data_IF_301537647869
#
_entry.id   IF_301537647869
#
_cell.length_a   1.000
_cell.length_b   1.000
_cell.length_c   1.000
_cell.angle_alpha   90.00
_cell.angle_beta   90.00
_cell.angle_gamma   90.00
#
_symmetry.space_group_name_H-M   'P 1'
#
loop_
_entity.id
_entity.type
_entity.pdbx_description
1 polymer ?
#
# COMPACT_ATOMS: atom_id res chain seq x y z
N UNK A 1 14.10 8.05 13.16
CA UNK A 1 13.25 7.47 11.92
C UNK A 1 12.07 7.39 12.99
N UNK A 2 10.53 7.78 12.68
CA UNK A 2 9.36 7.37 12.46
C UNK A 2 8.68 6.50 12.16
N UNK A 3 8.04 5.86 12.58
CA UNK A 3 7.23 4.73 11.63
C UNK A 3 6.41 4.75 10.39
N UNK A 4 5.77 6.18 10.73
CA UNK A 4 4.75 6.55 9.98
C UNK A 4 5.15 8.73 9.45
N UNK A 5 4.75 8.71 8.48
CA UNK A 5 4.88 10.46 7.75
C UNK A 5 3.61 10.72 8.30
N UNK A 6 3.74 12.09 8.66
CA UNK A 6 2.49 12.92 8.03
C UNK A 6 2.24 14.10 6.74
N UNK A 7 3.08 13.65 5.74
CA UNK A 7 3.11 13.88 4.38
C UNK A 7 2.70 12.69 3.42
N UNK A 8 1.77 12.76 2.76
CA UNK A 8 1.19 11.93 1.82
C UNK A 8 1.45 12.43 0.46
N UNK A 9 1.85 11.75 -0.90
CA UNK A 9 1.41 11.53 -2.14
C UNK A 9 0.31 10.80 -2.06
N UNK A 10 -1.25 11.27 -3.05
CA UNK A 10 -1.99 10.97 -3.38
C UNK A 10 -2.34 11.06 -5.08
N UNK A 11 -2.53 10.05 -6.11
CA UNK A 11 -2.91 10.31 -7.29
C UNK A 11 -4.56 10.30 -7.42
N UNK A 12 -5.26 11.85 -7.68
CA UNK A 12 -6.67 11.94 -8.18
C UNK A 12 -6.73 11.30 -9.95
N UNK A 13 -7.55 10.43 -9.76
CA UNK A 13 -7.40 9.24 -11.00
C UNK A 13 -8.49 9.88 -12.46
N UNK A 14 -8.07 10.49 -13.34
CA UNK A 14 -8.73 10.66 -14.81
C UNK A 14 -9.12 9.78 -15.38
N UNK A 15 -8.92 9.18 -15.14
CA UNK A 15 -8.92 7.40 -15.85
C UNK A 15 -9.30 6.32 -14.94
N UNK A 16 -10.11 5.36 -14.39
CA UNK A 16 -10.58 4.34 -13.41
C UNK A 16 -11.85 3.44 -13.67
N UNK A 17 -10.82 1.60 -13.92
CA UNK A 17 -11.97 1.21 -14.31
C UNK A 17 -11.23 0.00 -14.19
N UNK A 18 -11.87 -1.38 -13.57
CA UNK A 18 -11.41 -2.50 -13.78
C UNK A 18 -9.84 -3.07 -14.28
N UNK A 19 -9.50 -2.69 -14.22
CA UNK A 19 -7.77 -3.18 -15.28
C UNK A 19 -7.50 -4.68 -15.56
N UNK A 20 -7.56 -4.94 -16.57
CA UNK A 20 -7.85 -6.51 -17.74
C UNK A 20 -6.33 -6.59 -17.40
N UNK A 21 -5.12 -6.33 -17.29
CA UNK A 21 -4.30 -6.35 -17.42
C UNK A 21 -3.46 -7.13 -15.61
N UNK A 22 -3.93 -5.97 -15.37
CA UNK A 22 -3.67 -6.49 -13.05
C UNK A 22 -4.88 -7.91 -12.65
N UNK A 23 -6.51 -7.78 -13.05
CA UNK A 23 -7.07 -9.12 -13.06
C UNK A 23 -7.09 -10.52 -13.03
N UNK A 24 -5.65 -10.23 -14.25
CA UNK A 24 -5.40 -12.05 -14.13
C UNK A 24 -4.75 -12.74 -12.46
N UNK A 25 -3.83 -11.68 -11.52
CA UNK A 25 -3.53 -12.08 -10.44
C UNK A 25 -4.36 -11.78 -9.53
N UNK A 26 -5.04 -10.33 -9.45
CA UNK A 26 -5.62 -9.47 -8.46
C UNK A 26 -7.22 -10.31 -8.46
N UNK A 27 -6.95 -10.96 -7.44
CA UNK A 27 -8.45 -11.91 -7.09
C UNK A 27 -9.31 -10.94 -6.68
N UNK A 28 -9.52 -9.82 -6.17
CA UNK A 28 -10.42 -8.50 -5.34
C UNK A 28 -10.85 -7.84 -6.02
N UNK A 29 -9.99 -7.82 -7.52
CA UNK A 29 -11.30 -7.24 -8.87
C UNK A 29 -12.60 -7.70 -8.78
N UNK A 30 -13.31 -6.73 -9.29
CA UNK A 30 -14.84 -7.13 -10.28
C UNK A 30 -15.05 -6.01 -10.96
N UNK A 31 -15.66 -6.56 -11.61
CA UNK A 31 -16.69 -5.22 -12.68
C UNK A 31 -17.91 -4.52 -12.17
N UNK A 32 -18.38 -4.01 -12.52
CA UNK A 32 -19.11 -2.98 -12.05
C UNK A 32 -20.23 -2.97 -13.09
N UNK A 33 -21.92 -2.77 -12.94
CA UNK A 33 -22.73 -2.29 -13.52
C UNK A 33 -23.05 -0.68 -14.08
N UNK A 34 -21.86 0.11 -13.61
CA UNK A 34 -21.59 1.48 -14.15
C UNK A 34 -21.13 2.04 -15.35
N UNK A 35 -21.85 2.59 -15.97
CA UNK A 35 -21.28 3.47 -17.03
C UNK A 35 -19.66 3.80 -16.89
N UNK A 36 -18.52 4.07 -17.68
CA UNK A 36 -16.84 4.02 -17.25
C UNK A 36 -17.29 5.71 -16.77
N UNK A 37 -17.62 6.55 -17.50
CA UNK A 37 -17.89 8.09 -16.82
C UNK A 37 -18.29 8.11 -15.51
N UNK A 38 -19.02 7.40 -15.10
CA UNK A 38 -19.81 7.31 -13.43
C UNK A 38 -18.72 6.52 -12.89
N UNK A 39 -17.95 5.58 -13.24
CA UNK A 39 -16.76 5.10 -12.41
C UNK A 39 -15.93 5.70 -12.26
N UNK A 40 -15.96 6.77 -13.27
CA UNK A 40 -14.71 7.64 -12.38
C UNK A 40 -15.20 8.75 -11.80
N UNK A 41 -15.94 9.39 -12.25
CA UNK A 41 -16.79 10.42 -11.45
C UNK A 41 -17.06 9.49 -9.58
N UNK A 42 -17.16 8.20 -9.13
CA UNK A 42 -17.45 7.92 -7.98
C UNK A 42 -15.93 7.75 -7.64
N UNK A 43 -15.57 7.44 -8.18
CA UNK A 43 -14.11 7.17 -7.92
C UNK A 43 -12.86 8.41 -7.25
N UNK A 44 -13.39 9.21 -8.02
CA UNK A 44 -13.28 10.95 -7.78
C UNK A 44 -13.62 11.23 -6.74
N UNK A 45 -15.04 11.08 -6.56
CA UNK A 45 -15.85 11.03 -5.18
C UNK A 45 -14.76 10.72 -3.80
N UNK A 46 -15.39 9.45 -4.18
CA UNK A 46 -14.50 8.74 -2.97
C UNK A 46 -13.07 9.16 -2.96
N UNK A 47 -12.04 9.32 -3.98
CA UNK A 47 -10.82 9.78 -3.26
C UNK A 47 -10.87 11.19 -2.66
N UNK A 48 -11.85 12.39 -3.06
CA UNK A 48 -11.78 13.85 -2.84
C UNK A 48 -11.90 13.76 -1.22
N UNK A 49 -13.32 12.87 -1.18
CA UNK A 49 -13.56 12.68 0.12
C UNK A 49 -12.51 12.03 1.59
N UNK A 50 -11.57 11.03 0.74
CA UNK A 50 -10.85 10.74 1.63
C UNK A 50 -9.71 11.56 2.10
N UNK A 51 -9.49 12.21 1.08
CA UNK A 51 -8.36 13.47 1.32
C UNK A 51 -8.82 14.74 2.62
N UNK A 52 -10.23 14.81 1.60
CA UNK A 52 -10.90 15.91 3.04
C UNK A 52 -10.86 15.08 4.49
N UNK A 53 -10.93 14.36 4.64
CA UNK A 53 -11.05 13.52 6.01
C UNK A 53 -9.52 13.33 6.50
N UNK A 54 -8.36 13.11 5.45
CA UNK A 54 -7.46 13.39 6.37
C UNK A 54 -6.69 14.47 6.41
N UNK A 55 -7.18 15.90 5.70
CA UNK A 55 -6.59 16.84 5.82
C UNK A 55 -7.08 17.38 7.02
N UNK A 56 -8.59 16.70 6.72
CA UNK A 56 -9.34 17.65 8.42
C UNK A 56 -8.68 16.70 9.98
N UNK A 57 -8.11 15.59 10.00
CA UNK A 57 -7.30 15.13 11.12
C UNK A 57 -5.86 15.53 10.96
N UNK A 58 -5.58 16.68 10.28
CA UNK A 58 -4.12 17.03 10.46
C UNK A 58 -3.35 16.39 9.42
N UNK A 59 -3.69 15.77 9.00
CA UNK A 59 -2.30 14.76 7.91
C UNK A 59 -2.18 15.55 6.52
N UNK A 60 -0.88 15.90 5.99
CA UNK A 60 -0.49 16.31 4.95
C UNK A 60 -0.81 15.63 3.73
N UNK A 61 -1.56 16.33 2.60
CA UNK A 61 -2.10 15.24 1.44
C UNK A 61 -1.29 16.32 0.39
N UNK A 62 -0.34 16.02 -0.26
CA UNK A 62 -0.22 16.30 -1.76
C UNK A 62 -0.96 15.36 -2.93
N UNK A 63 -2.08 16.30 -3.71
CA UNK A 63 -2.58 15.58 -4.38
C UNK A 63 -2.28 15.73 -5.49
N UNK A 64 -1.64 14.73 -6.78
CA UNK A 64 -1.40 15.05 -8.17
C UNK A 64 -2.61 14.74 -8.44
N UNK A 65 -2.95 15.41 -9.78
CA UNK A 65 -3.96 15.23 -10.52
C UNK A 65 -3.74 14.50 -11.91
N UNK A 66 -4.12 13.48 -12.22
CA UNK A 66 -3.67 12.84 -13.22
C UNK A 66 -4.24 13.21 -14.81
N UNK A 67 -3.34 13.52 -15.71
CA UNK A 67 -3.84 14.47 -16.70
C UNK A 67 -4.80 13.71 -17.03
N UNK A 68 -5.72 14.81 -18.26
CA UNK A 68 -7.24 13.84 -18.63
C UNK A 68 -6.60 13.38 -19.86
N UNK A 69 -6.90 12.11 -20.18
CA UNK A 69 -6.75 11.10 -21.45
C UNK A 69 -6.22 10.59 -20.99
N UNK A 70 -5.41 10.16 -19.92
CA UNK A 70 -4.78 9.14 -19.23
C UNK A 70 -5.24 7.66 -19.89
N UNK A 71 -4.48 6.82 -20.00
CA UNK A 71 -5.13 5.18 -20.14
C UNK A 71 -4.63 4.71 -19.05
N UNK A 72 -4.70 5.27 -17.52
CA UNK A 72 -4.11 4.10 -16.42
C UNK A 72 -4.50 3.89 -15.37
N UNK A 73 -5.26 2.96 -15.77
CA UNK A 73 -6.66 2.24 -14.43
C UNK A 73 -6.93 2.23 -13.32
N UNK A 74 -5.34 2.57 -12.67
CA UNK A 74 -4.67 2.02 -11.23
C UNK A 74 -3.86 3.54 -11.03
N UNK A 75 -3.97 4.22 -11.58
CA UNK A 75 -3.15 5.29 -11.22
C UNK A 75 -3.10 5.89 -9.89
N UNK A 76 -4.74 5.67 -9.31
CA UNK A 76 -4.93 5.88 -8.23
C UNK A 76 -4.30 5.49 -6.87
N UNK A 77 -2.68 4.14 -6.87
CA UNK A 77 -2.51 3.67 -5.88
C UNK A 77 -0.93 3.68 -6.42
N UNK A 78 -0.24 4.96 -6.48
CA UNK A 78 0.91 5.61 -6.33
C UNK A 78 1.79 4.60 -5.42
N UNK A 79 1.46 4.11 -4.48
CA UNK A 79 2.15 3.28 -3.47
C UNK A 79 2.88 2.15 -4.10
N UNK A 80 2.72 1.49 -5.70
CA UNK A 80 3.31 0.47 -5.99
C UNK A 80 4.77 0.88 -6.85
N UNK A 81 4.60 2.05 -7.52
CA UNK A 81 5.70 2.57 -8.38
C UNK A 81 7.18 3.21 -7.76
N UNK A 82 6.06 3.60 -6.44
CA UNK A 82 7.13 5.58 -5.53
C UNK A 82 7.28 4.81 -4.52
N UNK A 83 8.39 4.90 -4.03
CA UNK A 83 8.62 5.45 -2.11
C UNK A 83 9.95 6.64 -2.41
N UNK A 84 9.56 7.13 -1.10
CA UNK A 84 10.07 8.39 -0.78
C UNK A 84 10.85 8.23 0.64
N UNK A 85 11.80 8.59 1.16
CA UNK A 85 12.52 8.05 1.94
C UNK A 85 13.55 9.23 2.96
N UNK A 86 13.99 9.06 4.10
CA UNK A 86 14.16 10.08 4.81
C UNK A 86 15.49 10.47 4.23
N UNK A 87 16.25 10.04 3.72
CA UNK A 87 17.91 10.06 4.03
C UNK A 87 17.75 11.08 2.01
N UNK A 88 16.33 11.45 1.60
CA UNK A 88 16.13 12.20 0.11
C UNK A 88 16.30 11.40 -1.19
N UNK A 89 16.60 10.39 -0.57
CA UNK A 89 15.94 9.38 -1.70
C UNK A 89 14.59 8.88 -1.91
N UNK A 90 14.43 8.60 -3.69
CA UNK A 90 13.31 7.99 -4.16
C UNK A 90 13.55 6.85 -4.91
N UNK A 91 13.04 5.65 -4.44
CA UNK A 91 12.50 4.86 -5.35
C UNK A 91 11.29 4.61 -6.27
N UNK A 92 12.23 4.32 -7.74
CA UNK A 92 11.10 3.47 -8.36
C UNK A 92 10.98 2.25 -8.45
N UNK A 93 9.86 1.58 -8.63
CA UNK A 93 9.88 0.24 -8.83
C UNK A 93 9.28 -0.53 -10.39
N UNK A 94 9.75 -1.54 -10.83
CA UNK A 94 9.22 -2.12 -11.56
C UNK A 94 7.81 -3.23 -11.48
N UNK A 95 7.20 -2.77 -12.53
CA UNK A 95 5.22 -2.75 -12.58
C UNK A 95 4.88 -4.08 -13.54
N UNK A 96 4.37 -4.93 -13.55
CA UNK A 96 3.83 -6.10 -13.97
C UNK A 96 3.17 -5.56 -14.85
N UNK A 97 2.09 -5.23 -14.52
CA UNK A 97 1.38 -4.87 -15.63
C UNK A 97 1.74 -3.92 -16.40
N UNK A 98 1.81 -3.60 -17.80
CA UNK A 98 2.38 -2.75 -18.71
C UNK A 98 1.79 -1.01 -18.59
N UNK A 99 0.54 -1.22 -18.82
CA UNK A 99 -0.48 -0.03 -18.69
C UNK A 99 0.05 0.65 -17.60
N UNK A 100 0.37 0.46 -16.48
CA UNK A 100 1.02 0.91 -15.15
C UNK A 100 2.10 1.25 -15.35
N UNK A 101 3.05 0.72 -16.44
CA UNK A 101 4.42 1.57 -16.35
C UNK A 101 4.16 3.25 -16.90
N UNK A 102 2.77 3.44 -17.37
CA UNK A 102 2.87 4.74 -17.52
C UNK A 102 2.16 5.92 -16.60
N UNK A 103 2.41 4.87 -15.35
CA UNK A 103 1.46 6.01 -14.03
C UNK A 103 2.74 6.36 -13.63
N UNK A 104 4.15 5.93 -14.02
CA UNK A 104 5.29 6.65 -13.70
C UNK A 104 5.31 7.76 -14.09
N UNK A 105 5.34 9.32 -13.55
CA UNK A 105 5.09 10.58 -13.82
C UNK A 105 6.31 11.21 -13.50
N UNK A 106 7.22 12.02 -14.46
CA UNK A 106 8.36 12.95 -14.02
C UNK A 106 7.67 14.05 -13.20
N UNK A 107 6.32 14.61 -13.54
CA UNK A 107 5.42 15.94 -13.12
C UNK A 107 4.98 15.13 -11.63
N UNK A 108 5.42 14.34 -11.18
CA UNK A 108 5.35 13.79 -9.45
C UNK A 108 6.89 14.11 -8.80
N UNK A 109 7.76 14.02 -9.01
CA UNK A 109 8.72 14.48 -8.86
C UNK A 109 8.64 15.53 -8.59
N UNK A 110 8.33 16.61 -9.80
CA UNK A 110 8.44 18.06 -9.58
C UNK A 110 7.92 19.00 -8.62
N UNK A 111 6.13 18.45 -8.84
CA UNK A 111 5.76 18.65 -7.68
C UNK A 111 6.00 18.36 -6.42
N UNK A 112 6.86 17.03 -6.11
CA UNK A 112 7.42 17.34 -4.71
C UNK A 112 8.10 18.15 -4.34
N UNK A 113 9.03 18.40 -5.43
CA UNK A 113 10.67 19.29 -5.20
C UNK A 113 9.45 20.85 -4.50
N UNK A 114 8.33 21.16 -5.93
CA UNK A 114 7.63 22.41 -5.55
C UNK A 114 6.82 22.75 -4.33
N UNK A 115 6.69 21.45 -3.92
CA UNK A 115 5.68 21.45 -2.41
C UNK A 115 7.21 21.69 -1.33
N UNK A 116 8.44 21.79 -1.67
CA UNK A 116 9.38 21.92 -0.99
C UNK A 116 10.28 20.94 -0.22
N UNK A 117 9.89 19.44 -0.72
CA UNK A 117 10.69 18.19 -0.75
C UNK A 117 12.13 18.16 -1.36
N UNK A 118 12.95 17.79 -0.47
CA UNK A 118 14.05 17.39 -0.86
C UNK A 118 14.33 16.22 -1.81
N UNK A 119 14.54 16.00 -3.00
CA UNK A 119 15.25 14.63 -3.86
C UNK A 119 17.17 15.05 -3.94
N UNK A 120 17.30 14.24 -3.73
CA UNK A 120 19.11 14.11 -4.38
C UNK A 120 19.64 13.18 -5.14
N UNK A 121 18.60 11.73 -4.82
CA UNK A 121 18.91 11.08 -5.40
C UNK A 121 17.82 9.67 -5.70
N UNK A 122 17.74 9.47 -7.22
CA UNK A 122 16.53 8.50 -7.61
C UNK A 122 17.07 7.20 -7.61
N UNK A 123 16.50 6.21 -6.97
CA UNK A 123 17.30 4.78 -7.11
C UNK A 123 16.27 4.11 -8.17
N UNK A 124 16.09 3.56 -9.30
CA UNK A 124 15.34 3.38 -10.41
C UNK A 124 16.06 2.04 -10.28
N UNK A 125 15.15 0.89 -10.45
CA UNK A 125 14.47 -0.72 -10.14
C UNK A 125 14.31 -0.88 -11.65
N UNK A 126 13.60 -0.04 -12.60
CA UNK A 126 12.44 -0.06 -13.76
C UNK A 126 13.04 -0.92 -14.42
N UNK A 127 14.38 -0.69 -14.86
CA UNK A 127 15.50 -1.77 -16.10
C UNK A 127 14.80 -3.57 -15.65
N UNK A 128 14.64 -3.85 -14.22
CA UNK A 128 14.09 -5.05 -14.51
C UNK A 128 13.37 -5.86 -14.87
N UNK A 129 12.03 -5.05 -14.94
CA UNK A 129 11.10 -5.15 -16.31
C UNK A 129 11.58 -5.49 -17.60
N UNK A 130 12.65 -5.41 -18.20
CA UNK A 130 13.33 -5.89 -19.04
C UNK A 130 13.58 -7.58 -19.28
N UNK A 131 13.87 -7.77 -18.00
CA UNK A 131 13.67 -9.20 -18.05
C UNK A 131 12.48 -10.26 -16.94
N UNK A 132 11.71 -9.15 -16.48
CA UNK A 132 10.43 -10.10 -16.23
C UNK A 132 10.41 -10.20 -14.87
N UNK A 133 11.44 -9.03 -14.33
CA UNK A 133 11.16 -9.01 -12.86
C UNK A 133 10.42 -7.92 -11.89
N UNK A 134 9.77 -8.46 -11.31
CA UNK A 134 9.06 -7.46 -10.56
C UNK A 134 8.81 -7.03 -9.26
N UNK A 135 9.09 -6.04 -8.90
CA UNK A 135 8.84 -5.49 -7.34
C UNK A 135 8.26 -4.00 -6.99
N UNK A 136 6.70 -4.25 -6.47
CA UNK A 136 5.77 -3.23 -6.84
C UNK A 136 5.54 -2.66 -5.42
N UNK A 137 6.83 -1.80 -5.03
CA UNK A 137 6.66 -0.66 -4.17
C UNK A 137 6.15 -1.45 -2.57
N UNK A 138 5.63 -0.55 -2.07
CA UNK A 138 5.13 -0.88 -0.48
C UNK A 138 3.63 -1.29 -0.47
N UNK A 139 3.51 -1.78 -2.10
CA UNK A 139 2.23 -2.74 -2.15
C UNK A 139 3.32 -4.09 -2.06
N UNK A 140 3.96 -4.62 -2.57
CA UNK A 140 4.60 -5.98 -2.64
C UNK A 140 5.53 -5.98 -1.10
N UNK A 141 5.97 -5.11 -0.56
CA UNK A 141 6.46 -5.08 0.73
C UNK A 141 6.21 -3.86 1.64
N UNK A 142 5.99 -4.46 3.24
CA UNK A 142 5.70 -3.58 4.14
C UNK A 142 7.19 -3.22 4.74
N UNK A 143 7.59 -1.95 4.96
CA UNK A 143 8.46 -1.15 5.93
C UNK A 143 8.56 -1.53 7.45
N UNK A 144 9.13 -1.74 8.18
CA UNK A 144 9.43 -1.62 9.37
C UNK A 144 10.41 -0.39 9.88
N UNK A 145 10.16 0.82 9.69
CA UNK A 145 11.24 2.02 9.53
C UNK A 145 11.96 1.79 10.82
N UNK A 146 11.29 1.68 12.22
CA UNK A 146 12.34 1.85 13.15
C UNK A 146 13.12 0.93 13.56
N UNK A 147 12.36 -0.50 13.45
CA UNK A 147 13.25 -1.93 13.27
C UNK A 147 14.40 -2.05 11.93
N UNK A 148 13.63 -1.19 11.20
CA UNK A 148 15.03 -1.31 9.73
C UNK A 148 14.27 -3.15 9.05
N UNK A 149 13.30 -3.81 8.62
CA UNK A 149 12.61 -5.01 8.88
C UNK A 149 12.23 -4.80 7.80
N UNK A 150 12.17 -5.11 6.53
CA UNK A 150 11.38 -5.30 5.42
C UNK A 150 10.73 -6.76 5.46
N UNK A 151 9.54 -6.54 4.85
CA UNK A 151 8.56 -7.90 5.12
C UNK A 151 8.14 -8.26 3.49
N UNK A 152 7.90 -8.87 2.95
CA UNK A 152 7.65 -9.30 1.45
C UNK A 152 7.12 -10.66 1.57
N UNK A 153 5.78 -10.69 0.86
CA UNK A 153 5.01 -11.90 0.63
C UNK A 153 5.79 -12.31 -1.10
N UNK A 154 6.54 -13.11 -1.55
CA UNK A 154 6.48 -13.73 -2.59
C UNK A 154 5.69 -14.28 -3.86
N UNK A 155 5.48 -13.03 -4.83
CA UNK A 155 4.89 -13.78 -5.88
C UNK A 155 5.32 -12.93 -7.19
N UNK A 156 4.27 -13.06 -8.47
CA UNK A 156 4.91 -12.62 -9.69
C UNK A 156 5.11 -10.97 -9.56
N UNK A 157 4.50 -10.41 -8.63
CA UNK A 157 4.69 -9.01 -8.55
C UNK A 157 5.89 -8.70 -7.49
N UNK A 158 6.60 -9.41 -6.52
CA UNK A 158 7.54 -8.87 -5.53
C UNK A 158 8.42 -10.69 -5.64
N UNK A 159 9.68 -10.19 -6.63
CA UNK A 159 10.65 -11.12 -7.02
C UNK A 159 11.34 -10.58 -5.57
N UNK A 160 12.23 -12.00 -5.07
CA UNK A 160 13.08 -12.19 -4.36
C UNK A 160 14.04 -11.62 -4.27
N UNK A 161 15.11 -11.54 -5.23
CA UNK A 161 16.12 -10.73 -5.56
C UNK A 161 16.56 -9.50 -5.75
N UNK A 162 15.09 -8.73 -6.45
CA UNK A 162 14.69 -7.63 -6.33
C UNK A 162 14.28 -6.86 -5.16
N UNK A 163 13.62 -7.90 -4.46
CA UNK A 163 13.75 -7.32 -2.55
C UNK A 163 14.70 -7.42 -2.04
N UNK A 164 15.95 -8.13 -2.61
CA UNK A 164 16.90 -8.20 -1.45
C UNK A 164 17.75 -7.34 -1.65
N UNK A 165 17.92 -7.04 -3.21
CA UNK A 165 18.77 -5.74 -3.46
C UNK A 165 18.14 -4.27 -2.83
N UNK A 166 16.99 -4.25 -2.83
CA UNK A 166 16.06 -3.10 -2.59
C UNK A 166 16.65 -3.12 -0.45
N UNK A 167 16.66 -4.18 -0.19
CA UNK A 167 16.88 -4.93 1.48
C UNK A 167 18.72 -3.60 1.97
N UNK A 168 19.42 -4.40 0.72
CA UNK A 168 20.81 -4.02 0.85
C UNK A 168 20.88 -2.61 0.38
N UNK A 169 20.32 -1.72 -0.06
CA UNK A 169 20.33 -0.45 -0.64
C UNK A 169 20.05 0.70 0.37
N UNK A 170 18.86 -0.09 0.98
CA UNK A 170 18.06 1.16 2.02
C UNK A 170 18.14 0.52 3.52
N UNK A 171 19.09 -0.39 3.62
CA UNK A 171 19.81 -0.81 5.04
C UNK A 171 18.66 -1.71 5.65
N UNK A 172 17.74 -2.44 4.91
CA UNK A 172 16.49 -3.27 5.88
C UNK A 172 16.61 -4.89 5.60
N UNK A 173 16.41 -5.33 7.13
CA UNK A 173 16.89 -6.55 7.08
C UNK A 173 15.60 -7.35 6.26
N UNK A 174 15.39 -8.45 5.25
CA UNK A 174 14.82 -8.76 4.72
C UNK A 174 13.97 -10.05 5.60
N UNK A 175 13.07 -10.07 5.43
CA UNK A 175 12.06 -11.43 5.89
C UNK A 175 10.93 -11.53 4.79
N UNK A 176 11.28 -12.90 4.02
CA UNK A 176 10.62 -13.50 2.70
C UNK A 176 9.80 -14.19 3.39
N UNK A 177 8.22 -14.31 3.21
CA UNK A 177 7.64 -15.67 3.20
C UNK A 177 6.66 -16.03 1.88
N UNK A 178 5.95 -16.68 1.64
CA UNK A 178 4.75 -17.50 0.58
C UNK A 178 3.21 -17.22 1.67
N UNK A 179 2.37 -16.44 1.02
CA UNK A 179 1.26 -16.38 1.08
C UNK A 179 0.53 -16.52 0.02
N UNK A 180 -1.00 -17.26 0.64
CA UNK A 180 -1.80 -17.48 -0.20
C UNK A 180 -3.37 -17.24 0.60
N UNK A 181 -4.40 -17.24 -0.64
CA UNK A 181 -5.34 -16.96 -0.49
C UNK A 181 -6.80 -18.02 -1.13
N UNK A 182 -7.47 -18.24 -0.73
CA UNK A 182 -8.82 -19.41 -1.47
C UNK A 182 -9.51 -18.41 -2.37
N UNK A 183 -9.81 -18.65 -3.43
CA UNK A 183 -10.27 -18.39 -4.82
C UNK A 183 -11.04 -19.45 -5.34
N UNK A 184 -12.52 -19.43 -4.92
CA UNK A 184 -13.31 -20.68 -5.62
C UNK A 184 -12.32 -21.97 -4.05
N UNK A 185 -12.49 -22.77 -5.38
CA UNK A 185 -11.84 -24.30 -4.82
C UNK A 185 -10.13 -24.24 -5.05
N UNK A 186 -9.60 -23.19 -4.94
CA UNK A 186 -7.92 -23.44 -4.90
C UNK A 186 -7.47 -22.53 -4.34
N UNK A 187 -6.19 -22.34 -3.91
CA UNK A 187 -5.36 -22.00 -2.73
C UNK A 187 -4.40 -20.86 -4.06
N UNK A 188 -4.27 -20.09 -4.32
CA UNK A 188 -3.74 -19.16 -4.88
C UNK A 188 -3.09 -17.82 -4.34
N UNK A 189 -1.84 -17.68 -5.11
CA UNK A 189 -0.67 -16.99 -4.28
C UNK A 189 -1.34 -15.52 -4.38
N UNK A 190 -0.98 -14.84 -2.84
CA UNK A 190 -1.12 -13.18 -2.75
C UNK A 190 -0.36 -12.72 -3.67
N UNK A 191 -0.90 -11.31 -4.45
CA UNK A 191 0.05 -10.66 -5.20
C UNK A 191 0.48 -9.59 -4.44
N UNK A 192 0.49 -9.22 -3.45
CA UNK A 192 0.92 -7.57 -2.55
C UNK A 192 0.66 -8.12 -1.07
N UNK A 193 2.24 -8.10 -0.33
CA UNK A 193 1.70 -7.73 1.12
C UNK A 193 1.26 -7.42 1.12
N UNK A 194 0.71 -6.13 1.17
CA UNK A 194 0.04 -4.75 1.19
C UNK A 194 -1.63 -5.42 1.73
N UNK A 195 -2.21 -6.96 1.01
CA UNK A 195 -3.54 -6.96 1.46
C UNK A 195 -3.87 -7.60 2.64
N UNK A 196 -2.57 -8.42 3.13
CA UNK A 196 -2.75 -9.45 4.02
C UNK A 196 -2.17 -8.94 5.67
N UNK A 197 -1.37 -7.70 5.43
CA UNK A 197 -0.55 -6.86 6.72
C UNK A 197 -0.51 -5.91 6.38
N UNK A 198 -0.24 -4.65 7.60
CA UNK A 198 0.62 -3.64 8.02
C UNK A 198 1.29 -3.70 8.88
N UNK A 199 2.39 -2.86 9.24
CA UNK A 199 3.03 -2.91 10.22
C UNK A 199 3.00 -1.48 10.57
N UNK A 200 2.27 -0.70 11.80
CA UNK A 200 2.74 0.16 12.61
C UNK A 200 3.60 0.46 13.87
N UNK A 201 4.05 1.46 14.29
CA UNK A 201 4.86 1.55 14.90
C UNK A 201 4.53 0.59 16.10
N UNK A 202 3.76 0.47 17.33
CA UNK A 202 3.18 -0.54 18.11
C UNK A 202 2.64 -1.85 17.78
N UNK A 203 2.04 -2.11 16.87
CA UNK A 203 0.97 -2.94 16.87
C UNK A 203 1.59 -3.28 15.12
N UNK A 204 0.80 -5.06 14.46
CA UNK A 204 0.76 -5.32 13.43
C UNK A 204 -0.51 -6.07 13.25
N UNK A 205 -0.84 -5.97 12.31
CA UNK A 205 -2.11 -6.30 11.60
C UNK A 205 -1.55 -7.02 10.63
N UNK A 206 -2.09 -8.38 10.30
CA UNK A 206 -1.88 -9.83 10.00
C UNK A 206 -2.82 -11.39 9.84
N UNK A 207 -3.02 -11.42 8.13
CA UNK A 207 -3.26 -12.50 8.68
C UNK A 207 -2.01 -13.43 8.09
N UNK A 208 -2.24 -14.73 9.39
CA UNK A 208 -1.10 -15.72 9.52
C UNK A 208 -1.97 -16.79 8.73
N UNK A 209 -3.23 -16.70 8.78
CA UNK A 209 -3.87 -17.79 7.62
C UNK A 209 -3.52 -18.09 6.38
N UNK A 210 -2.77 -17.08 5.89
CA UNK A 210 -2.46 -17.07 4.62
C UNK A 210 -1.55 -17.57 4.27
N UNK A 211 -0.45 -17.82 5.54
CA UNK A 211 0.82 -18.54 5.37
C UNK A 211 0.61 -19.85 5.32
N UNK A 212 0.91 -20.76 4.43
CA UNK A 212 0.77 -22.23 4.65
C UNK A 212 1.82 -22.62 5.19
N UNK A 213 3.07 -23.16 4.99
CA UNK A 213 4.22 -23.35 5.84
C UNK A 213 4.15 -22.71 7.50
N UNK A 214 4.20 -23.81 7.87
CA UNK A 214 4.21 -23.23 9.27
C UNK A 214 5.08 -22.82 9.88
N UNK A 215 6.56 -23.06 9.13
CA UNK A 215 7.56 -22.55 9.76
C UNK A 215 7.62 -21.04 9.46
N UNK A 216 7.48 -20.42 8.48
CA UNK A 216 7.30 -19.22 7.41
C UNK A 216 6.57 -18.22 8.53
N UNK A 217 5.17 -18.94 9.11
CA UNK A 217 4.43 -18.43 9.60
C UNK A 217 5.12 -18.21 11.44
N UNK A 218 5.49 -19.02 11.59
CA UNK A 218 6.42 -19.51 13.31
C UNK A 218 6.97 -17.74 12.86
N UNK A 219 7.68 -17.53 11.94
CA UNK A 219 9.47 -17.23 11.62
C UNK A 219 8.61 -15.55 11.53
N UNK A 220 7.46 -15.46 10.51
CA UNK A 220 7.33 -13.59 10.58
C UNK A 220 6.75 -13.72 11.98
N UNK A 221 5.57 -14.37 12.63
CA UNK A 221 4.71 -14.02 14.44
C UNK A 221 6.55 -13.97 15.07
N UNK A 222 7.42 -14.48 15.26
CA UNK A 222 8.47 -13.83 15.89
C UNK A 222 9.19 -12.78 15.40
N UNK A 223 9.86 -12.88 14.22
CA UNK A 223 9.90 -11.59 13.93
C UNK A 223 9.02 -10.26 14.25
N UNK A 224 7.73 -10.35 13.96
CA UNK A 224 7.07 -9.06 14.63
C UNK A 224 7.02 -9.37 15.91
N UNK A 225 7.21 -10.17 16.84
CA UNK A 225 7.16 -9.95 18.28
C UNK A 225 8.88 -9.59 18.56
N UNK A 226 9.50 -9.84 18.36
CA UNK A 226 11.33 -9.47 18.29
C UNK A 226 11.00 -7.74 18.11
N UNK A 227 10.46 -7.53 17.11
CA UNK A 227 10.59 -6.06 16.99
C UNK A 227 9.82 -5.33 17.75
N UNK A 228 8.86 -6.11 19.05
CA UNK A 228 8.01 -5.13 19.78
C UNK A 228 6.85 -4.97 19.39
N UNK A 229 5.90 -5.59 18.45
CA UNK A 229 4.95 -5.33 18.36
C UNK A 229 3.58 -6.16 18.68
N UNK A 230 2.34 -5.06 18.95
CA UNK A 230 1.50 -6.43 19.09
C UNK A 230 0.89 -7.17 18.25
N UNK A 231 0.19 -8.43 18.45
CA UNK A 231 0.31 -8.87 16.55
C UNK A 231 -1.92 -8.69 16.84
N UNK A 232 -2.44 -8.02 15.64
CA UNK A 232 -3.71 -8.32 15.71
C UNK A 232 -3.57 -8.86 14.22
N UNK A 233 -4.39 -9.89 15.05
CA UNK A 233 -4.31 -11.33 13.91
C UNK A 233 -5.71 -11.21 13.35
N UNK A 234 -5.51 -11.24 12.08
CA UNK A 234 -6.77 -11.24 10.87
C UNK A 234 -7.49 -12.53 10.40
N UNK A 235 -8.99 -12.46 10.23
CA UNK A 235 -8.79 -14.32 9.21
C UNK A 235 -9.14 -14.24 7.61
N UNK A 236 -8.47 -15.06 7.18
CA UNK A 236 -8.66 -14.85 4.94
C UNK A 236 -10.36 -14.40 4.81
N UNK A 237 -11.20 -14.51 5.61
CA UNK A 237 -11.87 -13.75 5.47
C UNK A 237 -12.13 -11.93 5.88
N UNK A 238 -11.62 -11.78 6.65
CA UNK A 238 -11.35 -10.20 7.18
C UNK A 238 -10.64 -9.78 5.84
N UNK A 239 -9.40 -10.32 5.63
CA UNK A 239 -8.55 -10.15 4.15
C UNK A 239 -9.25 -9.89 3.02
N UNK A 240 -9.99 -10.52 3.03
CA UNK A 240 -10.75 -10.36 1.80
C UNK A 240 -11.61 -9.07 1.86
N UNK A 241 -11.99 -8.90 2.98
CA UNK A 241 -12.79 -7.13 3.18
C UNK A 241 -11.75 -6.20 3.51
N UNK A 242 -10.32 -6.13 3.34
CA UNK A 242 -9.47 -5.82 3.25
C UNK A 242 -9.00 -5.08 4.74
N UNK A 243 -9.18 -5.68 5.16
CA UNK A 243 -9.00 -5.59 6.82
C UNK A 243 -7.12 -5.79 6.99
N UNK A 244 -6.55 -6.29 6.34
CA UNK A 244 -4.90 -6.13 5.94
C UNK A 244 -4.46 -4.70 5.00
N UNK A 245 -5.54 -4.38 4.76
CA UNK A 245 -4.85 -2.99 3.82
C UNK A 245 -5.34 -1.53 4.56
N UNK A 246 -4.48 -0.93 5.53
CA UNK A 246 -4.20 -0.01 6.18
C UNK A 246 -2.98 0.10 6.59
N UNK A 247 -3.00 1.51 7.22
CA UNK A 247 -1.63 2.43 6.97
C UNK A 247 -1.83 3.59 8.19
N UNK A 248 -0.76 3.34 9.14
CA UNK A 248 -0.65 4.36 10.24
C UNK A 248 -0.17 5.79 9.39
N UNK A 249 -0.92 6.94 9.45
CA UNK A 249 -0.20 8.35 9.30
C UNK A 249 -0.10 9.04 10.49
N UNK A 250 0.83 9.94 10.54
CA UNK A 250 0.61 11.48 11.39
C UNK A 250 -0.05 12.26 11.22
N UNK A 251 -0.51 12.53 12.13
CA UNK A 251 -0.77 14.66 12.04
C UNK A 251 0.11 15.26 12.45
N UNK A 252 0.13 16.43 11.74
CA UNK A 252 0.99 17.62 12.06
C UNK A 252 1.92 17.88 13.26
N UNK A 253 0.63 17.29 13.88
CA UNK A 253 1.87 17.25 15.93
C UNK A 253 2.54 15.74 16.14
N UNK A 254 2.62 15.01 14.77
CA UNK A 254 3.23 14.01 14.89
C UNK A 254 2.45 12.70 15.93
N UNK A 255 1.30 13.43 15.92
CA UNK A 255 -0.02 12.13 16.93
C UNK A 255 -0.11 10.56 15.39
N UNK A 256 0.02 9.68 16.23
CA UNK A 256 -0.33 9.01 14.89
C UNK A 256 -2.03 8.53 14.85
N UNK A 257 -2.51 7.98 13.35
CA UNK A 257 -3.97 7.87 13.03
C UNK A 257 -3.71 6.58 12.43
N UNK A 258 -4.56 6.03 12.40
CA UNK A 258 -5.06 4.43 11.62
C UNK A 258 -5.86 4.89 10.38
N UNK A 259 -5.47 4.41 8.85
CA UNK A 259 -6.32 4.94 7.89
C UNK A 259 -6.59 3.42 7.41
N UNK A 260 -8.09 3.09 7.50
CA UNK A 260 -8.48 1.84 6.52
C UNK A 260 -9.75 1.89 6.22
N UNK A 261 -10.22 1.31 4.65
CA UNK A 261 -11.80 1.82 4.44
C UNK A 261 -12.83 1.05 5.21
N UNK A 262 -13.71 1.72 5.01
CA UNK A 262 -14.99 1.35 6.10
C UNK A 262 -15.60 0.06 6.35
N UNK A 263 -15.28 -0.96 4.64
CA UNK A 263 -15.27 -2.09 4.25
C UNK A 263 -14.60 -3.20 5.55
N UNK A 264 -13.03 -2.44 5.45
CA UNK A 264 -12.40 -2.94 6.54
C UNK A 264 -12.54 -3.19 8.03
N UNK A 265 -12.85 -1.80 8.21
CA UNK A 265 -13.56 -1.64 9.75
C UNK A 265 -14.93 -2.05 10.06
N UNK A 266 -15.41 -2.42 9.51
CA UNK A 266 -16.62 -2.86 8.90
C UNK A 266 -16.37 -4.77 9.24
N UNK A 267 -15.69 -5.23 9.06
CA UNK A 267 -14.64 -6.37 8.67
C UNK A 267 -14.12 -6.93 9.93
N UNK A 268 -14.09 -6.19 11.27
CA UNK A 268 -13.06 -6.25 12.23
C UNK A 268 -13.96 -6.64 13.96
N UNK A 269 -13.67 -7.06 14.53
CA UNK A 269 -14.04 -7.97 15.19
C UNK A 269 -14.02 -6.72 16.82
N UNK A 270 -14.84 -6.22 17.41
CA UNK A 270 -15.22 -5.30 18.59
C UNK A 270 -13.68 -5.45 19.55
N UNK A 271 -13.52 -7.01 19.85
CA UNK A 271 -11.47 -6.98 20.48
C UNK A 271 -10.31 -6.45 19.54
N UNK A 272 -10.74 -6.85 18.15
CA UNK A 272 -9.78 -6.45 17.28
C UNK A 272 -10.03 -4.82 17.56
N UNK A 273 -11.07 -4.01 16.86
CA UNK A 273 -11.15 -2.89 17.22
C UNK A 273 -10.81 -1.92 18.53
N UNK A 274 -10.88 -2.33 19.78
CA UNK A 274 -10.47 -1.84 20.65
C UNK A 274 -8.93 -2.33 20.84
N UNK A 275 -8.38 -3.03 20.51
CA UNK A 275 -6.74 -2.83 20.39
C UNK A 275 -6.61 -2.00 19.61
N UNK A 276 -6.95 -1.78 18.32
CA UNK A 276 -6.44 -0.93 17.79
C UNK A 276 -6.73 1.13 17.42
N UNK A 277 -7.76 0.71 18.89
CA UNK A 277 -8.20 2.09 19.01
C UNK A 277 -7.46 2.68 20.32
N UNK A 278 -6.92 1.69 21.04
CA UNK A 278 -5.58 1.68 22.01
C UNK A 278 -4.61 2.67 21.46
N UNK A 279 -4.38 2.36 20.50
CA UNK A 279 -3.00 2.66 20.04
C UNK A 279 -2.82 4.37 19.81
N UNK A 280 -4.20 4.75 18.39
CA UNK A 280 -4.44 5.59 17.41
C UNK A 280 -6.22 5.63 17.30
N UNK A 281 -6.71 7.00 17.01
CA UNK A 281 -7.51 7.16 16.68
C UNK A 281 -7.82 6.43 14.91
N UNK A 282 -9.14 5.94 14.40
CA UNK A 282 -9.11 5.36 13.54
C UNK A 282 -10.10 6.30 12.36
N UNK A 283 -9.66 6.13 11.27
CA UNK A 283 -10.26 7.20 9.98
C UNK A 283 -10.60 5.97 8.83
N UNK A 284 -11.58 5.83 8.39
CA UNK A 284 -12.25 5.05 7.39
C UNK A 284 -13.39 5.35 6.54
N UNK A 285 -12.32 6.00 5.53
CA UNK A 285 -13.92 6.41 4.15
C UNK A 285 -14.21 5.35 3.73
N UNK A 286 -15.43 5.21 3.11
CA UNK A 286 -16.21 4.86 2.34
C UNK A 286 -15.56 4.38 0.66
N UNK A 287 -14.83 3.25 0.28
CA UNK A 287 -14.10 2.76 -0.46
C UNK A 287 -14.74 2.06 -1.85
N UNK A 288 -15.70 1.81 -1.30
CA UNK A 288 -16.24 0.41 -1.79
C UNK A 288 -16.58 0.29 -3.15
N UNK A 289 -16.05 1.12 -4.22
CA UNK A 289 -15.90 1.37 -5.73
C UNK A 289 -14.62 1.01 -5.81
N UNK A 290 -13.93 1.71 -5.22
CA UNK A 290 -12.39 1.78 -5.19
C UNK A 290 -11.73 0.37 -5.14
N UNK A 291 -12.73 -0.19 -4.30
CA UNK A 291 -11.99 -1.49 -3.65
C UNK A 291 -12.50 -2.73 -4.58
N UNK A 292 -13.77 -3.09 -5.39
CA UNK A 292 -14.61 -3.31 -6.15
C UNK A 292 -13.93 -3.57 -7.46
N UNK A 293 -13.75 -2.10 -8.45
CA UNK A 293 -12.87 -2.12 -9.49
C UNK A 293 -11.44 -2.79 -9.57
N UNK A 294 -10.87 -1.25 -8.93
CA UNK A 294 -9.28 -1.33 -8.57
C UNK A 294 -8.55 -2.55 -7.81
N UNK A 295 -9.11 -3.65 -6.86
CA UNK A 295 -9.16 -4.72 -6.26
C UNK A 295 -7.80 -4.06 -4.66
N UNK A 296 -7.54 -2.79 -4.76
CA UNK A 296 -6.69 -2.34 -3.99
C UNK A 296 -7.68 -1.22 -2.76
N UNK A 297 -7.11 -0.80 -1.63
CA UNK A 297 -8.02 0.22 -0.89
C UNK A 297 -7.29 1.31 -0.15
N UNK A 298 -7.70 1.74 0.97
CA UNK A 298 -7.15 2.97 1.69
C UNK A 298 -5.31 2.40 1.71
N UNK A 299 -4.67 1.65 2.24
CA UNK A 299 -3.19 1.49 1.96
C UNK A 299 -2.32 2.09 0.72
N UNK A 300 -3.46 1.48 -0.43
CA UNK A 300 -2.83 1.72 -1.73
C UNK A 300 -2.93 2.51 -2.55
N UNK A 301 -3.90 3.80 -2.19
CA UNK A 301 -3.91 4.94 -2.24
C UNK A 301 -3.13 5.57 -1.86
N UNK A 302 -2.02 5.67 -0.78
CA UNK A 302 -1.02 6.54 -0.28
C UNK A 302 0.05 6.10 -0.42
N UNK A 303 1.04 6.61 -0.93
CA UNK A 303 2.09 6.63 -0.99
C UNK A 303 3.25 7.57 0.76
N UNK A 304 3.78 7.19 1.59
CA UNK A 304 4.44 8.17 2.13
C UNK A 304 5.60 8.91 1.85
N UNK A 305 5.42 10.04 2.17
CA UNK A 305 6.68 11.01 1.99
C UNK A 305 7.56 11.36 3.53
N UNK A 306 8.43 10.21 3.16
CA UNK A 306 9.24 10.66 3.96
C UNK A 306 10.54 11.95 3.95
N UNK A 307 10.44 11.79 2.90
CA UNK A 307 11.45 13.57 2.65
C UNK A 307 11.58 14.49 3.08
N UNK A 308 12.78 14.86 3.62
CA UNK A 308 12.37 16.24 4.60
C UNK A 308 12.07 17.38 3.51
N UNK A 309 11.65 18.54 4.52
CA UNK A 309 11.41 19.66 3.06
C UNK A 309 12.38 20.86 4.28
N UNK A 310 12.99 21.38 3.26
CA UNK A 310 13.92 22.46 2.52
C UNK A 310 13.57 23.43 3.88
#
# INVERSE_FOLDING_TARGET
>A
MKQYSSHLLMVRPSSFRMNEQTAVNNYFQSDSELGAEAIVQEARLKFDAMVTALRSAGVEVVVFDEPEGSDTPDALFPNNWISMHADKRVALYPMYAENRREERREEVLDLLEKEGFQIEEIVDYTSAEEEGFFLEGTGSMILDHINRIAYCALSERADEELFIEFCEDFEYTPCTFNAYQSVKDKRLQIYHTNVMMCVADRYAVVCLECIDDTSERKQLKKQLKDSGKTIVAITEDQMHQFAGNMLQVGDQDGNPILVMSDTAYNSLRPDQLRILESFNPIIHPELNLIEQCGGGSARCMMAEIFLPKA
#
